data_IF_479358653567
#
_entry.id   IF_479358653567
#
_cell.length_a   1.000
_cell.length_b   1.000
_cell.length_c   1.000
_cell.angle_alpha   90.00
_cell.angle_beta   90.00
_cell.angle_gamma   90.00
#
_symmetry.space_group_name_H-M   'P 1'
#
loop_
_entity.id
_entity.type
_entity.pdbx_description
1 polymer ?
#
# COMPACT_ATOMS: atom_id res chain seq x y z
N UNK A 1 8.41 -0.68 5.87
CA UNK A 1 8.58 0.67 5.69
C UNK A 1 8.03 1.37 4.46
N UNK A 2 7.89 3.03 4.34
CA UNK A 2 7.59 3.78 3.40
C UNK A 2 8.63 4.45 2.99
N UNK A 3 8.84 4.45 1.90
CA UNK A 3 10.13 5.31 1.14
C UNK A 3 9.02 6.36 0.00
N UNK A 4 10.17 7.35 0.11
CA UNK A 4 9.76 8.45 -1.26
C UNK A 4 10.90 8.05 -1.96
N UNK A 5 10.14 7.51 -3.32
CA UNK A 5 11.21 6.86 -4.43
C UNK A 5 11.64 8.00 -5.40
N UNK A 6 10.76 9.04 -5.62
CA UNK A 6 11.08 9.97 -6.43
C UNK A 6 12.09 11.65 -5.47
N UNK A 7 12.49 11.56 -4.62
CA UNK A 7 13.15 12.04 -4.10
C UNK A 7 14.44 12.34 -4.23
N UNK A 8 15.24 12.99 -4.66
CA UNK A 8 16.68 12.94 -5.41
C UNK A 8 17.41 14.34 -5.52
N UNK A 9 18.11 14.79 -4.01
CA UNK A 9 18.82 15.89 -3.91
C UNK A 9 20.37 15.33 -4.07
N UNK A 10 20.83 14.54 -5.18
CA UNK A 10 22.77 14.16 -5.21
C UNK A 10 22.82 15.71 -6.28
N UNK A 11 24.39 15.59 -6.07
CA UNK A 11 25.33 14.37 -5.09
C UNK A 11 25.20 15.06 -3.61
N UNK A 12 24.14 15.96 -2.89
CA UNK A 12 24.59 16.44 -1.54
C UNK A 12 24.12 15.92 -0.88
N UNK A 13 22.67 14.72 -1.12
CA UNK A 13 22.27 14.25 -0.48
C UNK A 13 21.88 12.97 -1.04
N UNK A 14 21.76 11.24 -0.92
CA UNK A 14 21.78 10.08 -1.01
C UNK A 14 20.16 9.74 -1.95
N UNK A 15 20.18 9.60 -3.07
CA UNK A 15 18.19 9.19 -3.63
C UNK A 15 17.90 8.65 -2.27
N UNK A 16 16.50 9.10 -2.48
CA UNK A 16 15.26 9.02 -1.65
C UNK A 16 15.24 9.28 -0.19
N UNK A 17 16.38 9.88 0.14
CA UNK A 17 16.74 10.39 1.69
C UNK A 17 16.03 12.04 1.78
N UNK A 18 15.47 12.47 2.45
CA UNK A 18 14.72 13.33 2.52
C UNK A 18 15.43 14.02 3.62
N UNK A 19 16.32 15.47 3.33
CA UNK A 19 16.95 16.09 3.37
C UNK A 19 16.89 16.48 4.99
N UNK A 20 15.38 17.60 4.94
CA UNK A 20 15.47 18.04 6.42
C UNK A 20 15.15 16.62 7.81
N UNK A 21 14.71 15.65 7.11
CA UNK A 21 14.41 14.88 8.38
C UNK A 21 15.70 13.92 8.48
N UNK A 22 16.95 13.64 7.63
CA UNK A 22 17.50 12.77 7.25
C UNK A 22 17.48 11.42 7.70
N UNK A 23 16.37 10.86 6.90
CA UNK A 23 15.10 9.76 7.02
C UNK A 23 15.03 9.28 5.63
N UNK A 24 15.54 8.43 4.90
CA UNK A 24 15.41 7.56 3.71
C UNK A 24 14.22 6.69 3.47
N UNK A 25 13.70 6.55 5.13
CA UNK A 25 12.16 5.65 4.98
C UNK A 25 11.74 5.50 6.46
N UNK A 26 9.96 5.55 6.60
CA UNK A 26 9.01 5.73 7.62
C UNK A 26 9.19 4.50 7.86
N UNK A 27 9.20 4.57 9.42
CA UNK A 27 8.17 2.63 10.15
C UNK A 27 7.00 2.81 10.43
N UNK A 28 5.95 2.18 9.93
CA UNK A 28 5.08 1.44 10.56
C UNK A 28 5.02 1.38 12.19
N UNK A 29 4.17 1.69 13.07
CA UNK A 29 4.20 1.66 14.28
C UNK A 29 3.71 -0.23 14.21
N UNK A 30 4.63 -0.82 15.14
CA UNK A 30 4.80 -2.22 15.10
C UNK A 30 2.95 -2.73 15.78
N UNK A 31 2.44 -2.38 16.31
CA UNK A 31 1.66 -2.76 17.33
C UNK A 31 0.34 -2.63 16.63
N UNK A 32 -0.30 -0.99 15.83
CA UNK A 32 -1.05 -1.07 14.65
C UNK A 32 -0.93 -1.72 13.72
N UNK A 33 0.29 -2.45 13.36
CA UNK A 33 0.50 -3.34 12.13
C UNK A 33 -0.01 -4.17 12.43
N UNK A 34 0.27 -5.06 13.45
CA UNK A 34 -0.30 -6.73 14.18
C UNK A 34 -1.81 -6.37 14.59
N UNK A 35 -2.33 -5.39 14.84
CA UNK A 35 -4.19 -5.08 14.69
C UNK A 35 -4.72 -5.69 12.86
N UNK A 36 -3.80 -4.54 12.28
CA UNK A 36 -4.31 -4.36 10.85
C UNK A 36 -4.28 -5.49 10.29
N UNK A 37 -3.13 -6.46 10.40
CA UNK A 37 -3.09 -7.99 10.05
C UNK A 37 -3.75 -9.14 10.39
N UNK A 38 -4.32 -8.51 11.35
CA UNK A 38 -5.41 -9.38 12.72
C UNK A 38 -6.55 -8.78 11.63
N UNK A 39 -6.61 -8.00 11.60
CA UNK A 39 -8.00 -7.74 10.68
C UNK A 39 -8.29 -7.37 8.97
N UNK A 40 -7.03 -8.14 8.63
CA UNK A 40 -7.15 -8.73 6.93
C UNK A 40 -6.94 -10.25 6.91
N UNK A 41 -6.22 -10.89 8.03
CA UNK A 41 -6.70 -12.37 8.13
C UNK A 41 -7.95 -12.80 8.52
N UNK A 42 -8.76 -12.14 9.35
CA UNK A 42 -10.23 -12.24 9.61
C UNK A 42 -11.36 -11.68 8.42
N UNK A 43 -11.00 -10.64 7.50
CA UNK A 43 -11.51 -10.89 5.92
C UNK A 43 -11.16 -11.58 5.29
N UNK A 44 -10.07 -12.27 5.46
CA UNK A 44 -9.15 -13.16 4.13
C UNK A 44 -10.63 -14.83 4.21
N UNK A 45 -10.58 -14.75 5.66
CA UNK A 45 -11.69 -15.87 6.48
C UNK A 45 -12.85 -15.73 6.21
N UNK A 46 -13.44 -14.60 5.54
CA UNK A 46 -14.93 -14.10 5.48
C UNK A 46 -15.38 -13.91 3.78
N UNK A 47 -14.23 -14.24 3.02
CA UNK A 47 -14.08 -13.18 1.85
C UNK A 47 -14.90 -13.89 1.01
N UNK A 48 -15.18 -14.84 0.89
CA UNK A 48 -15.92 -15.57 0.27
C UNK A 48 -17.35 -15.15 0.37
N UNK A 49 -18.33 -15.60 1.11
CA UNK A 49 -19.19 -14.91 1.52
C UNK A 49 -19.29 -13.27 1.70
N UNK A 50 -18.35 -12.25 1.39
CA UNK A 50 -18.40 -10.57 0.95
C UNK A 50 -18.67 -10.28 -0.76
N UNK A 51 -18.41 -11.03 -1.24
CA UNK A 51 -18.29 -10.46 -2.76
C UNK A 51 -18.58 -11.62 -3.53
N UNK A 52 -19.55 -11.49 -4.44
CA UNK A 52 -20.31 -12.00 -5.48
C UNK A 52 -19.31 -13.00 -6.43
N UNK A 53 -19.45 -14.31 -6.15
CA UNK A 53 -18.60 -14.98 -7.27
C UNK A 53 -18.49 -14.46 -9.08
N UNK A 54 -19.58 -13.78 -9.42
CA UNK A 54 -19.03 -12.81 -10.60
C UNK A 54 -17.91 -12.00 -10.63
N UNK A 55 -18.03 -11.10 -9.42
CA UNK A 55 -17.06 -9.88 -9.53
C UNK A 55 -15.64 -10.53 -9.26
N UNK A 56 -15.93 -11.79 -8.49
CA UNK A 56 -14.39 -12.45 -8.36
C UNK A 56 -13.87 -12.80 -9.80
N UNK A 57 -14.84 -13.35 -10.71
CA UNK A 57 -14.13 -14.02 -11.62
C UNK A 57 -14.27 -12.79 -12.65
N UNK A 58 -14.74 -12.16 -12.55
CA UNK A 58 -14.33 -10.74 -13.41
C UNK A 58 -13.28 -10.03 -13.00
N UNK A 59 -12.32 -10.08 -11.91
CA UNK A 59 -10.94 -8.99 -11.76
C UNK A 59 -10.45 -10.40 -11.67
N UNK A 60 -10.52 -11.75 -11.83
CA UNK A 60 -9.62 -12.80 -11.79
C UNK A 60 -9.03 -13.35 -10.71
N UNK A 61 -9.55 -12.86 -9.51
CA UNK A 61 -9.53 -12.83 -7.79
C UNK A 61 -10.34 -14.15 -7.62
N UNK A 62 -9.27 -15.31 -6.91
CA UNK A 62 -9.23 -16.72 -6.68
C UNK A 62 -8.95 -16.60 -5.21
N UNK A 63 -7.87 -16.50 -4.81
CA UNK A 63 -7.65 -16.69 -2.94
C UNK A 63 -6.67 -15.55 -2.98
N UNK A 64 -7.11 -14.00 -2.32
CA UNK A 64 -6.66 -12.72 -2.30
C UNK A 64 -5.52 -13.07 -0.58
N UNK A 65 -4.27 -12.55 -1.05
CA UNK A 65 -3.28 -12.60 0.28
C UNK A 65 -3.04 -11.50 0.88
N UNK A 66 -2.79 -11.26 2.21
CA UNK A 66 -2.22 -10.29 2.98
C UNK A 66 -0.83 -10.83 3.18
N UNK A 67 0.16 -9.28 2.39
CA UNK A 67 1.65 -9.29 2.81
C UNK A 67 1.83 -8.21 3.50
N UNK A 68 3.45 -8.64 4.47
CA UNK A 68 3.89 -7.29 5.16
C UNK A 68 5.08 -7.06 4.09
N UNK A 69 4.89 -6.36 3.66
CA UNK A 69 6.26 -5.66 2.60
C UNK A 69 6.55 -4.22 2.64
N UNK A 70 7.59 -3.28 2.15
CA UNK A 70 7.71 -2.30 2.08
C UNK A 70 6.77 -1.47 0.98
N UNK A 71 6.70 -0.42 1.34
CA UNK A 71 5.49 0.48 0.21
C UNK A 71 6.35 1.59 -0.24
N UNK A 72 6.68 2.03 -1.46
CA UNK A 72 7.19 3.18 -2.43
C UNK A 72 6.12 3.98 -2.51
N UNK A 73 6.35 5.52 -2.60
CA UNK A 73 5.46 6.62 -2.81
C UNK A 73 6.64 7.48 -3.92
N UNK A 74 5.73 8.09 -4.50
CA UNK A 74 6.23 9.28 -5.54
C UNK A 74 5.11 9.92 -6.42
N UNK A 75 5.23 11.09 -6.90
CA UNK A 75 4.34 11.64 -7.96
C UNK A 75 4.13 11.24 -9.41
N UNK A 76 4.31 10.00 -9.38
CA UNK A 76 4.13 9.24 -10.45
C UNK A 76 3.43 7.86 -10.76
N UNK A 77 2.44 8.20 -11.74
CA UNK A 77 1.53 7.18 -11.86
C UNK A 77 3.08 5.99 -12.39
N UNK A 78 3.23 4.81 -11.96
CA UNK A 78 4.10 4.00 -12.64
C UNK A 78 3.24 2.59 -12.89
N UNK A 79 3.78 3.26 -14.56
CA UNK A 79 2.61 1.65 -15.54
C UNK A 79 3.65 1.00 -16.52
N UNK A 80 4.87 1.44 -16.19
CA UNK A 80 5.67 0.36 -16.87
C UNK A 80 6.89 -0.12 -16.52
N UNK A 81 7.25 -1.23 -16.77
CA UNK A 81 8.70 -1.88 -16.57
C UNK A 81 10.08 -1.33 -16.18
N UNK A 82 10.17 -0.33 -17.36
CA UNK A 82 10.84 0.66 -17.25
C UNK A 82 11.42 1.48 -16.16
N UNK A 83 9.99 1.71 -15.55
CA UNK A 83 9.95 3.08 -14.76
C UNK A 83 9.99 2.33 -13.46
N UNK A 84 9.73 1.13 -12.83
CA UNK A 84 9.56 0.44 -11.77
C UNK A 84 11.06 -0.73 -11.58
N UNK A 85 12.20 -0.66 -12.21
CA UNK A 85 13.05 -1.48 -12.72
C UNK A 85 14.31 -0.88 -12.13
N UNK A 86 14.31 0.88 -11.96
CA UNK A 86 15.06 1.49 -10.95
C UNK A 86 14.82 1.36 -9.32
N UNK A 87 13.49 1.65 -9.44
CA UNK A 87 12.43 1.33 -8.01
C UNK A 87 13.07 -0.21 -7.56
N UNK A 88 12.86 -0.85 -7.93
CA UNK A 88 13.10 -2.16 -7.34
C UNK A 88 15.06 -2.14 -7.24
N UNK A 89 15.66 -1.76 -7.95
CA UNK A 89 17.20 -1.94 -8.20
C UNK A 89 17.55 -1.14 -6.63
N UNK A 90 16.78 -0.01 -6.97
CA UNK A 90 17.25 0.28 -5.47
C UNK A 90 16.79 -0.37 -4.14
N UNK A 91 15.70 0.05 -4.44
CA UNK A 91 14.67 -0.38 -3.15
C UNK A 91 14.09 -2.24 -3.31
N UNK A 92 15.03 -3.08 -3.22
CA UNK A 92 14.61 -4.56 -3.89
C UNK A 92 13.66 -5.12 -2.71
N UNK A 93 13.35 -4.60 -1.51
CA UNK A 93 12.20 -4.97 -0.51
C UNK A 93 10.78 -4.54 -1.12
N UNK A 94 10.84 -3.33 -1.64
CA UNK A 94 9.79 -2.70 -2.17
C UNK A 94 8.81 -3.47 -3.00
N UNK A 95 7.52 -3.93 -2.90
CA UNK A 95 6.51 -4.76 -3.26
C UNK A 95 5.35 -4.04 -3.62
N UNK A 96 5.52 -2.57 -3.46
CA UNK A 96 3.93 -1.92 -3.71
C UNK A 96 4.48 -0.65 -3.94
N UNK A 97 4.18 -0.06 -5.44
CA UNK A 97 4.17 1.39 -5.83
C UNK A 97 2.88 2.62 -5.61
N UNK A 98 2.93 3.15 -4.94
CA UNK A 98 1.92 4.36 -5.10
C UNK A 98 2.09 5.55 -4.83
N UNK A 99 1.53 6.69 -4.75
CA UNK A 99 1.54 7.88 -4.59
C UNK A 99 1.71 8.76 -3.55
N UNK A 100 1.09 8.32 -2.50
CA UNK A 100 0.67 9.41 -0.96
C UNK A 100 1.23 8.61 -0.04
N UNK A 101 1.25 6.80 0.34
CA UNK A 101 1.66 6.75 1.94
C UNK A 101 2.84 7.26 2.47
N UNK A 102 4.06 7.78 2.02
CA UNK A 102 5.07 7.71 2.56
C UNK A 102 5.13 9.45 2.59
N UNK A 103 4.20 10.41 2.08
CA UNK A 103 4.11 11.53 2.33
C UNK A 103 2.87 11.78 3.38
N UNK A 104 2.36 10.81 3.92
CA UNK A 104 1.41 10.91 4.96
C UNK A 104 2.12 10.09 5.95
N UNK A 105 2.82 9.22 5.94
CA UNK A 105 4.13 8.86 6.90
C UNK A 105 4.89 9.96 7.07
N UNK A 106 5.71 10.61 6.41
CA UNK A 106 6.28 11.81 7.21
C UNK A 106 5.56 12.61 7.90
N UNK A 107 4.73 13.34 7.48
CA UNK A 107 3.84 14.03 8.28
C UNK A 107 3.54 13.15 9.09
N UNK A 108 2.87 11.70 9.44
CA UNK A 108 3.05 11.32 10.89
C UNK A 108 4.66 11.32 11.80
N UNK A 109 5.47 10.85 11.09
CA UNK A 109 6.64 11.33 11.62
C UNK A 109 7.37 12.68 12.28
N UNK A 110 6.86 13.61 11.55
CA UNK A 110 6.80 15.49 12.17
C UNK A 110 6.16 14.97 13.41
N UNK A 111 5.14 15.11 13.05
CA UNK A 111 4.12 14.85 14.38
C UNK A 111 4.02 13.72 15.66
N UNK A 112 4.79 12.74 15.78
CA UNK A 112 4.83 12.16 15.91
C UNK A 112 3.65 11.32 16.13
N UNK A 113 3.22 10.71 15.55
CA UNK A 113 1.50 10.23 15.44
C UNK A 113 1.98 8.77 14.91
N UNK A 114 1.57 7.48 15.79
CA UNK A 114 1.62 6.52 15.20
C UNK A 114 1.05 5.99 14.26
N UNK A 115 0.90 4.97 12.81
CA UNK A 115 0.57 4.67 11.94
C UNK A 115 0.33 3.42 11.36
N UNK A 116 -0.18 3.20 10.89
CA UNK A 116 0.09 1.67 9.89
C UNK A 116 -0.93 2.04 8.74
N UNK A 117 -0.40 1.37 7.34
CA UNK A 117 -0.92 1.89 6.03
C UNK A 117 -1.36 0.07 5.54
N UNK A 118 -2.41 0.23 4.68
CA UNK A 118 -2.59 -0.84 3.72
C UNK A 118 -3.01 -0.24 2.35
N UNK A 119 -2.19 -1.10 1.50
CA UNK A 119 -3.09 -0.96 0.01
C UNK A 119 -3.62 -2.50 -0.63
N UNK A 120 -4.79 -2.29 -1.23
CA UNK A 120 -4.66 -3.42 -2.05
C UNK A 120 -4.51 -3.10 -3.73
N UNK A 121 -3.73 -3.97 -4.01
CA UNK A 121 -2.78 -4.47 -5.36
C UNK A 121 -4.18 -4.50 -6.16
N UNK A 122 -4.37 -3.56 -7.26
CA UNK A 122 -5.32 -3.21 -8.38
C UNK A 122 -5.03 -4.10 -9.23
N UNK A 123 -3.40 -3.75 -10.09
CA UNK A 123 -2.92 -4.06 -11.09
C UNK A 123 -1.57 -4.85 -11.16
N UNK A 124 -0.80 -4.43 -11.79
CA UNK A 124 0.46 -5.52 -12.10
C UNK A 124 1.31 -3.99 -13.00
N UNK A 125 0.73 -2.47 -13.00
CA UNK A 125 1.67 -1.81 -13.12
C UNK A 125 1.85 -1.98 -15.18
N UNK A 126 1.08 -2.69 -15.96
CA UNK A 126 0.72 -2.61 -17.57
C UNK A 126 -0.03 -1.77 -18.17
N UNK A 127 -0.23 -1.61 -19.19
CA UNK A 127 -0.55 -0.78 -20.05
C UNK A 127 -2.07 -0.64 -20.63
N UNK A 128 -3.05 -1.24 -19.70
CA UNK A 128 -4.64 -1.68 -20.31
C UNK A 128 -5.47 -1.25 -19.10
N UNK A 129 -5.40 -0.36 -18.37
CA UNK A 129 -6.24 -0.47 -17.02
C UNK A 129 -7.11 0.43 -16.75
N UNK A 130 -6.60 1.75 -17.36
CA UNK A 130 -7.64 2.70 -16.61
C UNK A 130 -9.18 2.33 -16.32
N UNK A 131 -10.11 2.09 -16.80
CA UNK A 131 -11.19 1.75 -16.96
C UNK A 131 -11.53 0.53 -15.90
N UNK A 132 -11.12 -0.37 -15.88
CA UNK A 132 -10.88 -1.57 -15.19
C UNK A 132 -10.93 -0.99 -13.70
N UNK A 133 -9.94 -0.09 -13.98
CA UNK A 133 -9.48 0.33 -12.31
C UNK A 133 -10.61 0.74 -11.43
N UNK A 134 -10.91 1.82 -11.92
CA UNK A 134 -12.10 2.50 -11.27
C UNK A 134 -13.06 1.33 -10.75
N UNK A 135 -13.97 0.46 -11.75
CA UNK A 135 -14.90 -1.04 -11.28
C UNK A 135 -14.01 -1.36 -10.34
N UNK A 136 -12.52 -2.00 -10.27
CA UNK A 136 -12.03 -2.86 -9.35
C UNK A 136 -12.24 -1.61 -7.99
N UNK A 137 -11.95 -0.54 -8.32
CA UNK A 137 -12.07 0.51 -6.69
C UNK A 137 -13.37 0.44 -6.53
N UNK A 138 -14.18 0.64 -7.34
CA UNK A 138 -15.74 1.03 -6.67
C UNK A 138 -16.76 -0.47 -6.67
N UNK A 139 -15.99 -2.02 -6.62
CA UNK A 139 -16.88 -2.77 -6.59
C UNK A 139 -16.10 -4.23 -5.40
N UNK A 140 -14.38 -3.95 -5.69
CA UNK A 140 -13.80 -4.81 -5.13
C UNK A 140 -12.69 -3.98 -3.93
N UNK A 141 -12.27 -3.17 -3.77
CA UNK A 141 -11.08 -1.92 -3.03
C UNK A 141 -11.84 -1.73 -2.16
N UNK A 142 -13.25 -1.16 -2.34
CA UNK A 142 -13.80 -0.46 -1.58
C UNK A 142 -14.75 -1.40 -0.33
N UNK A 143 -15.14 -2.56 -0.93
CA UNK A 143 -15.31 -3.74 0.04
C UNK A 143 -14.26 -4.35 1.40
N UNK A 144 -13.14 -4.59 0.28
CA UNK A 144 -12.33 -4.80 1.31
C UNK A 144 -11.82 -3.79 2.51
N UNK A 145 -11.59 -2.30 1.83
CA UNK A 145 -11.39 -1.45 2.84
C UNK A 145 -12.46 -1.32 4.14
N UNK A 146 -13.73 -1.34 3.58
CA UNK A 146 -14.88 -1.29 4.86
C UNK A 146 -14.42 -2.17 5.61
N UNK A 147 -14.73 -3.47 5.19
CA UNK A 147 -14.55 -4.55 5.95
C UNK A 147 -13.30 -4.70 6.78
N UNK A 148 -12.46 -4.50 6.00
CA UNK A 148 -10.95 -4.79 7.18
C UNK A 148 -10.56 -3.41 7.50
N UNK A 149 -11.02 -2.06 7.63
CA UNK A 149 -11.74 -1.14 9.06
C UNK A 149 -12.89 -1.61 9.68
N UNK A 150 -13.53 -2.04 9.64
CA UNK A 150 -14.90 -2.84 10.72
C UNK A 150 -13.84 -3.78 11.88
N UNK A 151 -13.97 -4.62 11.04
CA UNK A 151 -12.69 -5.57 12.10
C UNK A 151 -11.41 -4.77 12.76
N UNK A 152 -11.00 -3.76 12.32
CA UNK A 152 -9.88 -3.33 12.84
C UNK A 152 -10.11 -2.18 14.30
N UNK A 153 -11.74 -1.80 14.03
CA UNK A 153 -12.01 -1.21 14.92
C UNK A 153 -12.65 -2.10 16.03
N UNK A 154 -13.08 -3.05 15.40
CA UNK A 154 -13.97 -4.00 16.23
C UNK A 154 -12.89 -4.68 17.27
N UNK A 155 -11.29 -5.18 17.18
CA UNK A 155 -10.45 -6.00 17.31
C UNK A 155 -9.75 -4.72 18.30
N UNK A 156 -9.72 -3.26 17.81
CA UNK A 156 -8.64 -2.63 18.82
C UNK A 156 -9.42 -2.01 20.16
N UNK A 157 -11.05 -2.27 19.82
CA UNK A 157 -11.83 -1.92 21.57
C UNK A 157 -11.18 -0.61 21.82
N UNK A 158 -11.10 0.40 21.64
CA UNK A 158 -11.18 1.58 21.89
C UNK A 158 -12.44 1.99 22.14
#
# INVERSE_FOLDING_TARGET
KLYQYDMDASPLIPPFEIPILNRDNFETDAFKRDFLLKSCQKFLREFDSLISNADLKQFHINQPKVLIEDIASGDQFISTEKQLHPIKKYLPSVACVEMEGAAVAQVCFEYEIPFSIIRTISDKANDNSHIEFQKFAKIIASNYALEIIKNYFELSKI
#
